data_IF_675034016752
#
_entry.id   IF_675034016752
#
_cell.length_a   1.000
_cell.length_b   1.000
_cell.length_c   1.000
_cell.angle_alpha   90.00
_cell.angle_beta   90.00
_cell.angle_gamma   90.00
#
_symmetry.space_group_name_H-M   'P 1'
#
loop_
_entity.id
_entity.type
_entity.pdbx_description
1 polymer ?
#
# COMPACT_ATOMS: atom_id res chain seq x y z
N UNK A 1 8.30 7.07 -6.69
CA UNK A 1 8.98 6.14 -7.33
C UNK A 1 7.68 4.84 -7.26
N UNK A 2 7.67 4.87 -9.01
CA UNK A 2 6.65 3.85 -8.50
C UNK A 2 6.62 2.74 -8.43
N UNK A 3 6.15 2.10 -7.02
CA UNK A 3 6.47 0.83 -6.41
C UNK A 3 6.07 -0.39 -7.29
N UNK A 4 6.74 -0.65 -8.36
CA UNK A 4 6.65 -1.92 -9.32
C UNK A 4 6.85 -3.53 -8.52
N UNK A 5 6.47 -4.27 -8.23
CA UNK A 5 6.87 -5.29 -7.72
C UNK A 5 7.63 -6.66 -9.01
N UNK A 6 8.23 -7.38 -8.89
CA UNK A 6 9.10 -8.16 -9.12
C UNK A 6 8.26 -9.28 -10.04
N UNK A 7 6.84 -9.31 -9.77
CA UNK A 7 6.20 -10.47 -10.59
C UNK A 7 4.85 -9.62 -10.53
N UNK A 8 5.08 -8.79 -11.61
CA UNK A 8 4.06 -8.62 -12.27
C UNK A 8 2.75 -7.56 -11.27
N UNK A 9 2.78 -6.08 -12.14
CA UNK A 9 1.97 -4.96 -11.29
C UNK A 9 0.60 -5.38 -11.04
N UNK A 10 0.13 -6.18 -11.67
CA UNK A 10 -1.00 -6.34 -11.40
C UNK A 10 -1.84 -6.67 -9.79
N UNK A 11 -2.97 -6.43 -9.66
CA UNK A 11 -4.09 -6.50 -8.23
C UNK A 11 -4.57 -7.95 -8.77
N UNK A 12 -3.83 -9.09 -8.13
CA UNK A 12 -4.29 -10.24 -8.35
C UNK A 12 -5.29 -10.79 -7.62
N UNK A 13 -6.23 -10.26 -6.33
CA UNK A 13 -7.16 -10.45 -5.21
C UNK A 13 -7.76 -9.39 -5.00
N UNK A 14 -8.61 -9.48 -4.26
CA UNK A 14 -9.32 -8.76 -3.67
C UNK A 14 -8.80 -8.30 -2.39
N UNK A 15 -8.90 -6.96 -1.28
CA UNK A 15 -8.32 -6.59 -0.73
C UNK A 15 -6.87 -6.15 -0.68
N UNK A 16 -6.43 -5.85 -2.16
CA UNK A 16 -4.83 -4.85 -1.75
C UNK A 16 -5.34 -3.41 -1.51
N UNK A 17 -4.31 -3.48 -0.31
CA UNK A 17 -4.50 -1.87 0.02
C UNK A 17 -3.22 -0.99 -0.13
N UNK A 18 -3.30 0.20 -0.31
CA UNK A 18 -2.69 1.25 -0.62
C UNK A 18 -2.57 2.52 0.05
N UNK A 19 -1.29 2.90 0.86
CA UNK A 19 -1.38 4.25 1.25
C UNK A 19 -0.89 5.13 0.83
N UNK A 20 -1.26 6.28 0.38
CA UNK A 20 -1.43 7.77 -0.55
C UNK A 20 -0.98 8.77 0.76
N UNK A 21 -0.59 9.57 -0.53
CA UNK A 21 0.32 10.33 0.89
C UNK A 21 -0.56 11.86 0.55
N UNK A 22 -0.22 13.19 1.11
CA UNK A 22 -1.19 14.14 1.40
C UNK A 22 -1.20 14.78 -0.13
N UNK A 23 -0.35 14.55 -1.15
CA UNK A 23 -0.23 15.06 -2.24
C UNK A 23 -0.34 14.00 -3.17
N UNK A 24 -0.99 12.88 -2.90
CA UNK A 24 -2.13 12.58 -3.70
C UNK A 24 -1.15 11.07 -4.51
N UNK A 25 -0.13 10.85 -3.93
CA UNK A 25 0.71 10.19 -4.29
C UNK A 25 0.95 8.53 -3.52
N UNK A 26 0.86 7.54 -4.71
CA UNK A 26 1.06 6.17 -3.51
C UNK A 26 1.97 6.05 -3.40
N UNK A 27 2.55 5.29 -1.97
CA UNK A 27 4.23 5.75 -1.02
C UNK A 27 3.98 4.24 -0.95
N UNK A 28 2.90 3.51 -0.48
CA UNK A 28 2.86 2.23 -0.24
C UNK A 28 1.98 1.20 -0.21
N UNK A 29 2.21 -0.25 -0.66
CA UNK A 29 1.12 -1.40 -1.43
C UNK A 29 1.15 -2.79 -0.12
N UNK A 30 0.36 -3.03 0.10
CA UNK A 30 -0.04 -3.99 0.99
C UNK A 30 -0.56 -5.07 0.66
N UNK A 31 -0.33 -6.63 0.53
CA UNK A 31 -1.24 -7.34 0.00
C UNK A 31 -2.71 -7.79 1.28
N UNK A 32 -3.08 -8.77 0.05
CA UNK A 32 -4.67 -9.13 1.13
C UNK A 32 -4.61 -9.39 2.55
N UNK A 33 -3.61 -10.37 2.94
CA UNK A 33 -3.59 -10.94 3.81
C UNK A 33 -3.10 -10.16 5.51
N UNK A 34 -2.96 -8.59 4.71
CA UNK A 34 -2.27 -7.42 5.97
C UNK A 34 -3.24 -7.12 6.22
N UNK A 35 -3.38 -6.92 7.85
CA UNK A 35 -4.85 -6.34 8.61
C UNK A 35 -4.56 -4.96 8.38
N UNK A 36 -5.57 -4.32 8.26
CA UNK A 36 -6.02 -2.77 8.40
C UNK A 36 -5.43 -2.35 9.71
N UNK A 37 -5.22 -3.04 10.90
CA UNK A 37 -4.73 -2.13 12.41
C UNK A 37 -3.46 -2.33 11.96
N UNK A 38 -2.54 -3.02 11.45
CA UNK A 38 -1.11 -3.10 11.74
C UNK A 38 -1.09 -2.40 10.38
N UNK A 39 -1.81 -1.20 9.71
CA UNK A 39 -1.11 -0.61 8.73
C UNK A 39 -0.51 1.25 9.33
N UNK A 40 -1.32 0.98 11.18
CA UNK A 40 -1.24 2.23 11.87
C UNK A 40 0.02 2.93 11.87
N UNK A 41 0.85 2.21 11.83
CA UNK A 41 2.16 2.13 12.19
C UNK A 41 2.95 2.85 10.99
N UNK A 42 2.02 2.09 9.57
CA UNK A 42 2.67 2.86 8.65
C UNK A 42 2.01 4.18 7.97
N UNK A 43 1.13 4.73 8.61
CA UNK A 43 0.10 6.05 7.92
C UNK A 43 1.15 7.19 8.89
N UNK A 44 1.20 6.50 10.33
CA UNK A 44 2.06 7.70 11.20
C UNK A 44 3.57 8.43 10.36
N UNK A 45 4.22 7.48 9.42
CA UNK A 45 5.01 8.02 8.87
C UNK A 45 4.87 9.44 7.46
N UNK A 46 3.55 9.26 7.35
CA UNK A 46 2.87 10.54 6.54
C UNK A 46 1.80 11.01 6.98
N UNK A 47 1.83 11.25 8.01
CA UNK A 47 1.06 12.36 9.18
C UNK A 47 2.22 13.61 9.23
#
# INVERSE_FOLDING_TARGET
>A
HKQGGTLGNFVKWNFTKFIVDKDGVPVERHGPNVDPLDLVKSLEKYW
#
